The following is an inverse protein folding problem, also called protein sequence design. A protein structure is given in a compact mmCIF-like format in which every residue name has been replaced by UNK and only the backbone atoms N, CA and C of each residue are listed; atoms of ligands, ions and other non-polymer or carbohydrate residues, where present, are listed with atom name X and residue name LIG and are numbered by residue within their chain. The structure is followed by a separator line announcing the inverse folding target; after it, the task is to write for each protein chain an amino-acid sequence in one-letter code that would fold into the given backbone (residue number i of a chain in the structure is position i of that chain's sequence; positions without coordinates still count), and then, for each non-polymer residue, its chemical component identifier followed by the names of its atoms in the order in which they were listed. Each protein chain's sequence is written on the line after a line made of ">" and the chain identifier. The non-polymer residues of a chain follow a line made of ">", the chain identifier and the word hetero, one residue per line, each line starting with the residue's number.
data_IF_474424225181
#
_entry.id   IF_474424225181
#
_cell.length_a   1.000
_cell.length_b   1.000
_cell.length_c   1.000
_cell.angle_alpha   90.00
_cell.angle_beta   90.00
_cell.angle_gamma   90.00
#
_symmetry.space_group_name_H-M   'P 1'
#
loop_
_entity.id
_entity.type
_entity.pdbx_description
1 polymer ?
#
# COMPACT_ATOMS: atom_id res chain seq x y z
N UNK A 1 12.27 -7.13 -6.16
CA UNK A 1 11.75 -6.32 -4.94
C UNK A 1 10.61 -6.44 -4.00
N UNK A 2 11.31 -5.86 -2.95
CA UNK A 2 10.30 -6.20 -1.71
C UNK A 2 8.94 -5.59 -1.39
N UNK A 3 8.78 -4.30 -1.80
CA UNK A 3 7.68 -3.62 -2.61
C UNK A 3 6.45 -4.20 -2.96
N UNK A 4 7.16 -5.47 -4.40
CA UNK A 4 5.88 -5.86 -4.71
C UNK A 4 6.12 -6.95 -4.99
N UNK A 5 7.19 -7.78 -3.81
CA UNK A 5 7.26 -9.20 -3.80
C UNK A 5 7.65 -9.99 -5.54
N UNK A 6 8.88 -9.29 -6.20
CA UNK A 6 9.40 -9.56 -7.51
C UNK A 6 10.65 -9.73 -7.51
N UNK A 7 11.48 -10.44 -8.32
CA UNK A 7 12.57 -10.84 -8.21
C UNK A 7 13.53 -9.69 -8.50
N UNK A 8 14.82 -9.11 -7.83
CA UNK A 8 15.01 -8.00 -8.29
C UNK A 8 15.74 -8.33 -9.25
N UNK A 9 16.18 -9.10 -9.64
CA UNK A 9 16.95 -9.50 -10.79
C UNK A 9 16.35 -9.60 -12.10
N UNK A 10 14.94 -9.92 -11.86
CA UNK A 10 14.30 -9.67 -13.30
C UNK A 10 13.85 -8.10 -13.06
N UNK A 11 13.25 -7.02 -12.39
CA UNK A 11 13.18 -6.09 -12.38
C UNK A 11 14.67 -5.07 -13.06
N UNK A 12 15.76 -5.77 -12.32
CA UNK A 12 16.88 -5.08 -12.86
C UNK A 12 17.19 -5.63 -14.49
N UNK A 13 16.97 -6.52 -14.96
CA UNK A 13 16.69 -7.11 -16.53
C UNK A 13 16.06 -6.17 -17.27
N UNK A 14 14.77 -6.15 -16.91
CA UNK A 14 14.03 -5.14 -17.48
C UNK A 14 14.36 -3.62 -17.65
N UNK A 15 15.01 -3.07 -16.67
CA UNK A 15 15.32 -1.76 -16.02
C UNK A 15 16.47 -2.17 -17.45
N UNK A 16 17.37 -2.39 -17.57
CA UNK A 16 18.59 -2.79 -18.32
C UNK A 16 18.04 -2.49 -20.20
N UNK A 17 17.03 -3.18 -20.11
CA UNK A 17 16.19 -3.48 -21.57
C UNK A 17 15.49 -1.70 -21.93
N UNK A 18 15.92 -0.81 -20.93
CA UNK A 18 14.83 0.80 -20.71
C UNK A 18 13.93 0.60 -20.41
N UNK A 19 13.08 -0.03 -19.58
CA UNK A 19 12.02 0.22 -19.21
C UNK A 19 11.98 1.60 -17.89
N UNK A 20 11.21 2.09 -17.66
CA UNK A 20 11.57 3.38 -16.44
C UNK A 20 10.93 2.90 -15.52
N UNK A 21 10.83 3.61 -14.06
CA UNK A 21 10.29 2.68 -13.20
C UNK A 21 9.02 3.03 -12.73
N UNK A 22 8.42 3.97 -14.21
CA UNK A 22 6.84 4.04 -13.85
C UNK A 22 5.91 2.60 -14.51
N UNK A 23 7.26 2.52 -15.16
CA UNK A 23 6.71 1.46 -16.50
C UNK A 23 6.37 -0.04 -15.81
N UNK A 24 7.84 0.29 -14.89
CA UNK A 24 7.79 -0.97 -14.02
C UNK A 24 6.85 -1.69 -13.13
N UNK A 25 7.11 -0.33 -12.70
CA UNK A 25 5.98 -0.08 -11.05
C UNK A 25 4.52 -0.37 -11.74
N UNK A 26 4.03 -0.20 -13.09
CA UNK A 26 2.81 -0.15 -13.58
C UNK A 26 2.62 -2.08 -13.71
N UNK A 27 3.61 -2.34 -14.46
CA UNK A 27 3.30 -3.53 -14.75
C UNK A 27 3.77 -4.77 -13.66
N UNK A 28 4.50 -4.15 -12.52
CA UNK A 28 4.62 -4.86 -10.96
C UNK A 28 2.97 -4.90 -10.80
N UNK A 29 2.35 -4.10 -10.94
CA UNK A 29 0.79 -3.69 -10.42
C UNK A 29 0.19 -5.25 -11.18
N UNK A 30 -0.20 -5.06 -12.45
CA UNK A 30 -0.80 -5.74 -13.53
C UNK A 30 -0.12 -7.24 -13.30
N UNK A 31 1.11 -7.38 -13.24
CA UNK A 31 1.29 -8.75 -12.74
C UNK A 31 0.93 -9.32 -11.52
N UNK A 32 0.59 -8.85 -10.46
CA UNK A 32 0.08 -8.57 -8.94
C UNK A 32 -1.30 -9.07 -9.39
N UNK A 33 -1.87 -8.59 -10.52
CA UNK A 33 -3.38 -8.44 -10.68
C UNK A 33 -3.90 -9.89 -10.93
N UNK A 34 -3.05 -9.93 -12.30
CA UNK A 34 -3.32 -11.09 -13.08
C UNK A 34 -2.66 -12.52 -13.04
N UNK A 35 -1.75 -12.71 -12.16
CA UNK A 35 -0.47 -13.78 -11.83
C UNK A 35 0.13 -13.95 -13.46
N UNK A 36 -0.08 -12.65 -14.17
CA UNK A 36 1.31 -13.57 -15.43
C UNK A 36 2.31 -12.77 -14.99
N UNK A 37 3.46 -13.05 -15.72
CA UNK A 37 4.71 -12.54 -15.56
C UNK A 37 5.19 -11.31 -16.19
N UNK A 38 5.70 -10.74 -14.98
CA UNK A 38 6.11 -9.15 -15.66
C UNK A 38 6.33 -8.70 -17.03
N UNK A 39 7.44 -10.12 -17.64
CA UNK A 39 8.36 -9.98 -18.71
C UNK A 39 6.75 -10.48 -19.60
N UNK A 40 5.71 -10.80 -19.56
CA UNK A 40 4.75 -11.41 -20.83
C UNK A 40 3.92 -9.94 -20.67
N UNK A 41 3.75 -9.45 -19.26
CA UNK A 41 3.28 -7.67 -19.47
C UNK A 41 4.22 -6.74 -20.25
N UNK A 42 5.23 -6.65 -19.88
CA UNK A 42 5.94 -5.71 -20.71
C UNK A 42 6.18 -5.71 -22.05
N UNK A 43 6.06 -7.68 -22.45
CA UNK A 43 5.79 -7.62 -24.31
C UNK A 43 4.87 -7.09 -24.64
N UNK A 44 3.81 -7.12 -24.08
CA UNK A 44 2.23 -6.24 -24.58
C UNK A 44 2.67 -5.11 -24.58
N UNK A 45 3.47 -4.28 -23.74
CA UNK A 45 3.59 -3.16 -23.55
C UNK A 45 4.20 -1.99 -24.48
N UNK A 46 5.20 -3.29 -25.32
CA UNK A 46 5.73 -2.91 -26.45
C UNK A 46 5.26 -2.02 -27.54
N UNK A 47 3.75 -2.62 -27.59
CA UNK A 47 3.10 -2.78 -28.50
C UNK A 47 1.97 -1.88 -28.94
N UNK A 48 1.47 -1.58 -27.54
CA UNK A 48 0.04 -1.56 -27.15
C UNK A 48 0.00 -0.27 -25.90
N UNK A 49 -0.95 0.60 -25.61
CA UNK A 49 -1.42 1.41 -24.52
C UNK A 49 -1.45 0.32 -23.30
N UNK A 50 -0.85 1.28 -22.30
CA UNK A 50 -1.46 0.52 -20.84
C UNK A 50 -2.89 0.17 -20.77
N UNK A 51 -4.14 0.71 -21.44
CA UNK A 51 -5.64 0.43 -21.27
C UNK A 51 -5.68 -0.89 -22.18
N UNK A 52 -5.03 -0.65 -23.69
CA UNK A 52 -4.85 -2.21 -24.36
C UNK A 52 -4.34 -3.49 -23.91
N UNK A 53 -3.28 -2.96 -23.02
CA UNK A 53 -2.44 -4.29 -22.41
C UNK A 53 -3.36 -5.02 -21.14
N UNK A 54 -4.09 -3.84 -20.50
CA UNK A 54 -5.62 -4.27 -19.45
C UNK A 54 -6.27 -5.29 -19.98
N UNK A 55 -6.97 -4.13 -21.40
CA UNK A 55 -8.13 -5.06 -21.99
C UNK A 55 -7.27 -6.36 -22.59
N UNK A 56 -6.36 -6.85 -23.14
CA UNK A 56 -5.49 -7.97 -23.62
C UNK A 56 -5.57 -9.20 -22.44
N UNK A 57 -5.17 -8.83 -21.03
CA UNK A 57 -5.04 -9.33 -19.82
C UNK A 57 -6.16 -9.03 -19.24
N UNK A 58 -7.58 -9.02 -19.57
CA UNK A 58 -8.79 -9.16 -19.03
C UNK A 58 -8.75 -8.57 -17.60
N UNK A 59 -7.88 -7.53 -17.04
CA UNK A 59 -7.50 -6.82 -15.78
C UNK A 59 -8.62 -5.66 -15.79
N UNK A 60 -9.49 -5.91 -14.93
CA UNK A 60 -10.20 -4.30 -14.92
C UNK A 60 -9.94 -3.48 -13.59
N UNK A 61 -9.89 -2.01 -13.42
CA UNK A 61 -9.88 -1.15 -12.39
C UNK A 61 -9.95 -1.59 -10.84
N UNK A 62 -10.92 -2.72 -10.89
CA UNK A 62 -11.30 -3.25 -9.33
C UNK A 62 -10.02 -4.45 -9.27
N UNK A 63 -10.00 -4.76 -10.45
CA UNK A 63 -8.36 -5.85 -10.08
C UNK A 63 -7.36 -5.42 -9.77
N UNK A 64 -6.85 -4.30 -10.36
CA UNK A 64 -5.87 -3.47 -10.17
C UNK A 64 -5.96 -2.77 -8.67
N UNK A 65 -7.15 -2.68 -8.28
CA UNK A 65 -7.32 -1.54 -6.83
C UNK A 65 -6.97 -3.04 -5.99
N UNK A 66 -7.78 -3.99 -5.91
CA UNK A 66 -7.47 -5.11 -4.96
C UNK A 66 -5.96 -5.39 -4.69
N UNK A 67 -5.43 -5.77 -6.26
CA UNK A 67 -4.26 -5.94 -5.91
C UNK A 67 -2.92 -4.92 -5.14
N UNK A 68 -3.15 -3.79 -5.87
CA UNK A 68 -2.79 -2.49 -4.50
C UNK A 68 -3.16 -2.58 -2.97
N UNK A 69 -3.78 -3.00 -2.44
CA UNK A 69 -4.83 -3.23 -1.41
C UNK A 69 -3.58 -4.23 -0.80
N UNK A 70 -3.69 -5.51 -1.50
CA UNK A 70 -2.83 -6.00 -0.79
C UNK A 70 -1.72 -6.41 -0.73
N UNK A 71 -0.98 -5.40 -1.89
CA UNK A 71 0.62 -5.45 -1.88
C UNK A 71 0.77 -4.64 -0.84
N UNK A 72 -0.10 -2.92 -0.50
CA UNK A 72 0.25 -2.19 0.63
C UNK A 72 0.22 -3.27 1.72
N UNK A 73 -1.01 -3.88 2.15
CA UNK A 73 -1.09 -4.28 3.72
C UNK A 73 0.10 -4.98 3.87
N UNK A 74 0.51 -5.99 2.76
CA UNK A 74 1.77 -7.19 3.28
C UNK A 74 3.05 -5.90 3.47
N UNK A 75 3.12 -5.30 2.31
CA UNK A 75 4.48 -4.44 2.11
C UNK A 75 4.50 -3.59 3.85
N UNK A 76 3.51 -2.55 4.50
CA UNK A 76 3.09 -1.92 5.71
C UNK A 76 3.25 -2.99 6.54
N UNK A 77 2.70 -3.90 6.70
CA UNK A 77 2.59 -5.06 7.81
C UNK A 77 4.03 -5.28 7.91
N UNK A 78 5.03 -5.91 7.13
CA UNK A 78 6.31 -6.23 7.16
C UNK A 78 7.01 -5.41 8.02
N UNK A 79 7.07 -3.89 7.09
CA UNK A 79 7.95 -3.01 7.59
C UNK A 79 7.55 -1.94 8.61
N UNK A 80 6.55 -1.87 9.03
CA UNK A 80 5.89 -1.40 10.65
C UNK A 80 5.46 -2.10 11.76
N UNK A 81 5.64 -3.58 11.46
CA UNK A 81 5.61 -4.59 12.53
C UNK A 81 4.57 -4.97 13.05
N UNK A 82 3.48 -4.62 11.97
CA UNK A 82 1.75 -4.90 12.20
C UNK A 82 1.58 -5.99 11.38
N UNK A 83 0.18 -6.34 11.54
CA UNK A 83 -0.73 -7.73 10.81
C UNK A 83 -1.68 -6.70 9.79
N UNK A 84 -1.38 -7.83 8.51
CA UNK A 84 -2.54 -7.23 7.59
C UNK A 84 -3.83 -7.37 7.82
N UNK A 85 -4.08 -8.06 8.50
CA UNK A 85 -5.90 -7.81 9.12
C UNK A 85 -5.79 -6.17 9.90
N UNK A 86 -5.30 -5.48 10.49
CA UNK A 86 -5.19 -4.66 10.30
C UNK A 86 -4.84 -3.18 9.91
N UNK A 87 -4.68 -3.63 8.87
CA UNK A 87 -4.56 -2.72 7.15
C UNK A 87 -5.73 -2.60 6.17
N UNK A 88 -5.53 -4.38 5.55
CA UNK A 88 -6.23 -4.84 4.71
C UNK A 88 -8.08 -4.69 4.22
N UNK A 89 -8.29 -5.11 5.33
CA UNK A 89 -9.73 -4.71 5.61
C UNK A 89 -10.47 -2.65 5.10
N UNK A 90 -9.81 -1.81 6.03
CA UNK A 90 -9.64 -0.58 5.85
C UNK A 90 -9.37 -0.14 4.63
N UNK A 91 -8.29 -0.56 3.76
CA UNK A 91 -8.04 -0.10 2.48
C UNK A 91 -9.22 -0.54 1.62
N UNK A 92 -9.86 -1.62 1.63
CA UNK A 92 -11.04 -2.05 1.32
C UNK A 92 -12.36 -1.47 1.38
N UNK A 93 -12.28 -0.54 2.36
CA UNK A 93 -13.37 -0.02 2.55
C UNK A 93 -12.95 1.71 2.22
N UNK A 94 -11.98 2.18 1.48
CA UNK A 94 -11.13 3.04 0.74
C UNK A 94 -11.14 4.03 2.01
N UNK A 95 -10.78 3.38 2.78
CA UNK A 95 -9.52 4.77 3.82
C UNK A 95 -8.65 4.93 3.20
N UNK A 96 -7.81 5.69 3.88
CA UNK A 96 -6.93 6.41 3.14
C UNK A 96 -5.41 5.90 3.62
N UNK A 97 -4.29 5.09 3.27
CA UNK A 97 -3.42 4.48 3.10
C UNK A 97 -2.55 5.14 4.44
N UNK A 98 -2.66 6.59 4.58
CA UNK A 98 -1.63 7.10 5.24
C UNK A 98 -2.54 7.18 7.01
N UNK A 99 -4.30 7.21 6.82
CA UNK A 99 -5.04 7.61 8.18
C UNK A 99 -5.12 5.56 8.13
N UNK A 100 -5.02 4.81 7.51
CA UNK A 100 -5.07 3.52 8.18
C UNK A 100 -4.00 2.61 9.33
N UNK A 101 -2.42 3.27 8.55
CA UNK A 101 -1.44 3.52 9.22
C UNK A 101 -1.06 4.02 10.46
N UNK A 102 -1.75 5.27 10.72
CA UNK A 102 -1.65 5.97 11.41
C UNK A 102 -2.77 5.17 12.79
N UNK A 103 -3.99 4.86 12.55
CA UNK A 103 -4.64 4.26 13.30
C UNK A 103 -4.24 2.50 13.68
N UNK A 104 -3.86 1.65 12.67
CA UNK A 104 -2.65 0.98 13.20
C UNK A 104 -1.89 0.58 14.41
N UNK A 105 -0.83 1.37 14.22
CA UNK A 105 0.07 1.75 14.85
C UNK A 105 -0.35 2.59 16.20
N UNK A 106 -1.53 3.49 16.26
CA UNK A 106 -2.31 4.14 17.57
C UNK A 106 -2.89 2.61 18.24
N UNK A 107 -3.08 2.11 17.31
CA UNK A 107 -4.00 0.72 17.84
C UNK A 107 -2.85 -0.21 18.76
N UNK A 108 -1.91 -0.41 18.39
CA UNK A 108 -0.97 -1.19 19.08
C UNK A 108 -0.46 -0.76 20.12
N UNK A 109 0.13 0.54 20.43
CA UNK A 109 0.56 1.58 21.16
C UNK A 109 -0.66 1.55 22.07
N UNK A 110 -2.17 1.66 21.92
CA UNK A 110 -2.79 2.02 22.97
C UNK A 110 -4.04 0.84 23.49
N UNK A 111 -3.53 -0.18 22.79
CA UNK A 111 -4.31 -1.32 22.89
C UNK A 111 -5.97 -1.35 22.61
N UNK A 112 -6.32 -0.02 22.07
CA UNK A 112 -7.76 -0.41 21.09
C UNK A 112 -7.45 -0.64 19.84
N UNK A 113 -8.72 -0.63 19.06
CA UNK A 113 -8.71 -1.30 17.79
C UNK A 113 -8.97 -0.42 16.79
N UNK A 114 -8.38 -0.43 15.76
CA UNK A 114 -8.08 0.51 14.35
C UNK A 114 -9.34 0.96 13.97
N UNK A 115 -10.13 0.05 14.07
CA UNK A 115 -11.82 0.60 13.41
C UNK A 115 -11.88 1.98 14.24
N UNK A 116 -12.17 1.60 15.49
CA UNK A 116 -12.79 2.64 16.73
C UNK A 116 -12.12 3.73 16.65
N UNK A 117 -10.64 3.40 16.38
CA UNK A 117 -9.62 4.88 15.79
C UNK A 117 -9.72 5.75 14.60
N UNK A 118 -10.24 4.94 13.52
CA UNK A 118 -10.66 5.53 12.22
C UNK A 118 -11.81 6.20 12.18
N UNK A 119 -12.82 5.51 12.93
CA UNK A 119 -13.60 6.49 13.39
C UNK A 119 -13.90 7.55 14.28
N UNK A 120 -13.08 7.57 14.98
CA UNK A 120 -12.60 8.76 16.12
C UNK A 120 -11.92 9.96 15.17
N UNK A 121 -11.28 9.45 14.19
CA UNK A 121 -10.48 10.66 13.26
C UNK A 121 -11.43 11.37 12.36
N UNK A 122 -11.81 12.92 12.57
CA UNK A 122 -12.71 13.24 12.24
C UNK A 122 -11.85 15.02 12.05
N UNK A 123 -11.25 14.88 10.58
CA UNK A 123 -10.12 16.32 10.73
C UNK A 123 -11.36 17.59 10.08
N UNK A 124 -11.24 18.85 10.56
CA UNK A 124 -9.57 19.33 11.25
C UNK A 124 -9.91 19.46 12.76
N UNK A 125 -10.94 18.93 13.69
CA UNK A 125 -11.39 19.39 14.77
C UNK A 125 -10.86 17.98 16.11
N UNK A 126 -10.86 16.94 14.67
CA UNK A 126 -10.87 15.68 15.88
C UNK A 126 -9.28 14.75 14.80
N UNK A 127 -8.19 15.71 14.77
CA UNK A 127 -7.43 15.17 13.84
C UNK A 127 -6.42 14.17 14.93
N UNK A 128 -5.45 13.72 14.54
CA UNK A 128 -4.71 12.45 14.91
C UNK A 128 -3.89 12.99 16.23
N UNK A 129 -3.63 14.20 16.75
CA UNK A 129 -3.18 15.00 18.57
C UNK A 129 -4.62 14.64 18.99
N UNK A 130 -5.90 14.86 18.29
CA UNK A 130 -6.69 14.88 19.66
C UNK A 130 -6.74 13.41 20.03
N UNK A 131 -7.15 12.40 18.86
CA UNK A 131 -7.12 11.09 18.82
C UNK A 131 -6.41 10.53 19.46
N UNK A 132 -4.94 10.90 19.45
CA UNK A 132 -4.19 10.42 20.50
C UNK A 132 -3.97 10.63 21.90
N UNK A 133 -4.60 11.90 22.31
CA UNK A 133 -5.06 12.75 23.25
C UNK A 133 -5.78 11.51 23.98
N UNK A 134 -7.52 11.14 23.73
CA UNK A 134 -8.10 10.57 23.99
C UNK A 134 -7.72 9.02 24.07
N UNK A 135 -6.57 8.67 23.93
CA UNK A 135 -6.44 7.10 23.78
C UNK A 135 -5.20 7.22 24.75
N UNK A 136 -4.77 8.32 25.50
CA UNK A 136 -3.95 8.48 26.36
C UNK A 136 -2.62 7.91 26.31
N UNK A 137 -2.32 8.36 24.54
CA UNK A 137 -0.99 8.23 23.93
C UNK A 137 -0.25 9.87 23.87
N UNK A 138 0.84 9.19 24.25
CA UNK A 138 1.97 10.69 24.55
C UNK A 138 2.06 11.31 23.16
N UNK A 139 2.39 12.70 23.14
CA UNK A 139 2.74 13.53 21.92
C UNK A 139 4.20 12.53 21.44
N UNK A 140 4.91 12.66 22.38
CA UNK A 140 6.30 11.94 21.70
C UNK A 140 6.15 10.58 20.76
N UNK A 141 5.09 9.81 21.61
CA UNK A 141 4.93 8.56 20.91
C UNK A 141 4.34 8.77 19.45
N UNK A 142 3.23 9.71 19.25
CA UNK A 142 2.59 10.12 18.21
C UNK A 142 3.59 10.57 17.38
N UNK A 143 4.47 11.67 17.57
CA UNK A 143 5.54 11.81 16.49
C UNK A 143 6.60 10.69 16.32
N UNK A 144 6.63 9.76 17.19
CA UNK A 144 7.56 8.48 16.77
C UNK A 144 6.83 8.08 15.64
N UNK A 145 4.85 7.74 15.91
CA UNK A 145 4.86 6.79 15.08
C UNK A 145 4.86 7.56 13.41
N UNK A 146 4.37 9.00 13.60
CA UNK A 146 4.36 10.01 12.50
C UNK A 146 6.31 9.86 11.88
N UNK A 147 7.05 9.97 12.26
CA UNK A 147 7.95 9.50 11.95
C UNK A 147 8.16 7.98 11.19
N UNK A 148 8.21 6.90 11.84
CA UNK A 148 7.85 5.58 11.43
C UNK A 148 7.38 5.35 10.01
N UNK A 149 6.56 6.05 9.81
CA UNK A 149 5.44 5.84 8.92
C UNK A 149 6.09 6.52 7.61
N UNK A 150 6.57 8.00 7.87
CA UNK A 150 7.28 9.00 7.09
C UNK A 150 8.80 8.18 5.99
N UNK A 151 8.88 7.25 6.92
CA UNK A 151 10.19 6.67 6.70
C UNK A 151 10.48 5.12 6.12
N UNK A 152 8.93 4.75 5.64
CA UNK A 152 8.50 3.65 5.23
C UNK A 152 7.97 4.06 3.93
N UNK A 153 7.64 5.35 3.05
CA UNK A 153 7.04 5.63 2.06
C UNK A 153 8.81 6.04 1.06
#
# INVERSE_FOLDING_TARGET
>A
SKRFDIDAYVLQTEFDRGWGFKELRHAALLSLASGKNINEILRLKENNSWPRVEYLTGITPNDIKAARDRNDARYFAAVLGLKEKDILPYLRQNYALNDVLHAALLAQASGSTAESILAAHRPPTHDWSYVAYELDVSREKLDAIREKIASVK
#
